data_IF_229126105333
#
_entry.id   IF_229126105333
#
_cell.length_a   1.000
_cell.length_b   1.000
_cell.length_c   1.000
_cell.angle_alpha   90.00
_cell.angle_beta   90.00
_cell.angle_gamma   90.00
#
_symmetry.space_group_name_H-M   'P 1'
#
loop_
_entity.id
_entity.type
_entity.pdbx_description
1 polymer ?
#
# COMPACT_ATOMS: atom_id res chain seq x y z
N UNK A 1 6.14 -4.22 -24.99
CA UNK A 1 5.14 -3.99 -23.84
C UNK A 1 5.59 -4.12 -22.84
N UNK A 2 5.51 -3.29 -21.76
CA UNK A 2 6.16 -3.39 -20.49
C UNK A 2 5.53 -2.36 -19.46
N UNK A 3 4.61 -3.35 -18.74
CA UNK A 3 4.28 -2.99 -17.31
C UNK A 3 2.93 -1.69 -17.34
N UNK A 4 2.01 -1.85 -17.63
CA UNK A 4 0.80 -0.87 -17.35
C UNK A 4 -0.06 -0.93 -16.72
N UNK A 5 -0.38 -2.53 -16.04
CA UNK A 5 -2.02 -1.93 -16.04
C UNK A 5 -2.21 -2.60 -14.56
N UNK A 6 -0.86 -3.19 -13.98
CA UNK A 6 -0.91 -3.84 -12.25
C UNK A 6 -1.10 -2.83 -11.43
N UNK A 7 -0.80 -1.10 -11.53
CA UNK A 7 -0.23 -0.59 -10.08
C UNK A 7 -1.76 0.10 -10.19
N UNK A 8 -2.67 0.27 -10.58
CA UNK A 8 -4.00 0.31 -10.64
C UNK A 8 -4.99 -0.84 -9.54
N UNK A 9 -4.77 -1.53 -9.78
CA UNK A 9 -5.61 -2.79 -9.13
C UNK A 9 -5.69 -2.90 -7.32
N UNK A 10 -4.67 -2.38 -6.72
CA UNK A 10 -4.15 -1.95 -5.28
C UNK A 10 -4.99 -1.06 -4.38
N UNK A 11 -5.11 0.16 -5.53
CA UNK A 11 -5.93 1.40 -4.99
C UNK A 11 -7.70 0.78 -5.08
N UNK A 12 -7.93 0.15 -6.13
CA UNK A 12 -9.16 -0.21 -6.23
C UNK A 12 -10.09 -1.59 -5.08
N UNK A 13 -8.87 -1.87 -4.46
CA UNK A 13 -9.77 -3.28 -3.62
C UNK A 13 -9.67 -2.45 -1.96
N UNK A 14 -8.87 -1.55 -2.04
CA UNK A 14 -8.80 -0.73 -0.45
C UNK A 14 -9.95 -0.32 -0.34
N UNK A 15 -10.46 0.67 -1.72
CA UNK A 15 -11.50 1.45 -1.49
C UNK A 15 -12.85 0.94 -1.40
N UNK A 16 -12.88 -0.27 -2.39
CA UNK A 16 -14.25 -0.99 -2.87
C UNK A 16 -14.36 -1.73 -1.62
N UNK A 17 -13.56 -2.29 -0.68
CA UNK A 17 -14.08 -2.91 0.84
C UNK A 17 -14.94 -2.20 1.77
N UNK A 18 -14.56 -0.49 1.85
CA UNK A 18 -15.17 0.19 2.38
C UNK A 18 -16.15 0.35 2.06
N UNK A 19 -16.69 0.74 0.47
CA UNK A 19 -17.81 1.08 -0.24
C UNK A 19 -18.64 -0.16 0.59
N UNK A 20 -18.58 -1.10 0.08
CA UNK A 20 -19.37 -2.03 0.29
C UNK A 20 -19.85 -2.45 1.95
N UNK A 21 -19.23 -1.99 2.86
CA UNK A 21 -19.55 -1.93 4.00
C UNK A 21 -20.45 -0.83 4.67
N UNK A 22 -20.14 0.37 3.75
CA UNK A 22 -21.40 1.48 4.21
C UNK A 22 -22.52 1.40 3.44
N UNK A 23 -22.53 0.08 1.99
CA UNK A 23 -23.83 -0.16 1.51
C UNK A 23 -24.36 -1.25 2.46
N UNK A 24 -23.77 -2.02 3.19
CA UNK A 24 -24.43 -3.39 4.17
C UNK A 24 -24.60 -2.68 5.41
N UNK A 25 -23.94 -1.72 5.88
CA UNK A 25 -24.70 -0.78 7.35
C UNK A 25 -25.68 0.38 6.80
N UNK A 26 -26.06 0.73 5.32
CA UNK A 26 -27.13 1.15 5.07
C UNK A 26 -28.13 0.59 5.27
N UNK A 27 -28.07 -0.78 4.40
CA UNK A 27 -29.04 -2.03 3.97
C UNK A 27 -29.57 -2.23 5.41
N UNK A 28 -28.47 -2.72 6.72
CA UNK A 28 -28.83 -2.83 7.80
C UNK A 28 -29.91 -1.97 8.51
N UNK A 29 -30.12 -0.64 8.67
CA UNK A 29 -31.28 0.33 9.28
C UNK A 29 -32.62 -0.08 8.94
N UNK A 30 -32.50 -1.16 7.86
CA UNK A 30 -33.97 -1.19 7.34
C UNK A 30 -35.06 -2.42 7.74
N UNK A 31 -34.44 -2.87 9.14
CA UNK A 31 -35.19 -3.45 9.81
C UNK A 31 -36.16 -3.16 10.57
N UNK A 32 -37.57 -2.38 9.50
CA UNK A 32 -38.89 -1.71 10.26
C UNK A 32 -39.09 -0.63 9.12
N UNK A 33 -39.84 -1.09 8.20
CA UNK A 33 -40.46 -0.34 7.56
C UNK A 33 -40.87 0.35 5.74
N UNK A 34 -40.98 -0.21 5.16
CA UNK A 34 -41.74 0.05 3.85
C UNK A 34 -41.53 0.98 2.97
N UNK A 35 -40.27 1.70 3.11
CA UNK A 35 -39.24 2.50 2.05
C UNK A 35 -37.96 2.46 1.82
N UNK A 36 -37.55 2.50 0.51
CA UNK A 36 -36.26 2.66 0.27
C UNK A 36 -35.87 3.80 -0.12
N UNK A 37 -34.76 4.44 0.95
CA UNK A 37 -34.15 5.20 0.48
C UNK A 37 -33.67 5.76 -0.38
N UNK A 38 -33.40 6.93 -1.60
CA UNK A 38 -33.18 6.84 -2.60
C UNK A 38 -31.56 7.41 -1.90
N UNK A 39 -30.89 6.31 -1.78
CA UNK A 39 -29.17 6.47 -1.38
C UNK A 39 -28.75 6.76 -3.14
N UNK A 40 -27.79 8.33 -2.47
CA UNK A 40 -27.05 8.63 -3.16
C UNK A 40 -25.80 8.07 -3.27
N UNK A 41 -25.55 7.27 -4.27
CA UNK A 41 -24.34 6.20 -4.04
C UNK A 41 -23.35 7.02 -4.32
N UNK A 42 -23.41 8.31 -4.90
CA UNK A 42 -22.14 9.26 -5.16
C UNK A 42 -21.91 9.98 -3.87
N UNK A 43 -22.83 10.23 -3.43
CA UNK A 43 -22.17 11.18 -1.69
C UNK A 43 -21.77 9.12 -0.91
N UNK A 44 -21.73 8.13 -1.54
CA UNK A 44 -21.81 7.21 -0.28
C UNK A 44 -20.17 6.78 -1.09
N UNK A 45 -19.97 6.81 -2.09
CA UNK A 45 -18.50 6.89 -2.51
C UNK A 45 -17.66 7.89 -2.46
N UNK A 46 -17.99 9.22 -2.32
CA UNK A 46 -17.16 10.20 -1.83
C UNK A 46 -17.03 9.76 -0.40
N UNK A 47 -17.83 9.26 0.46
CA UNK A 47 -17.14 9.04 2.38
C UNK A 47 -16.44 7.85 1.61
N UNK A 48 -16.33 6.51 1.17
CA UNK A 48 -15.58 5.90 0.67
C UNK A 48 -14.47 6.04 0.28
N UNK A 49 -13.97 6.88 -0.10
CA UNK A 49 -12.54 7.30 -0.88
C UNK A 49 -11.97 8.44 0.06
N UNK A 50 -12.60 9.25 1.04
CA UNK A 50 -12.11 9.69 1.85
C UNK A 50 -12.42 11.18 1.96
N UNK A 51 -13.68 11.47 2.09
CA UNK A 51 -14.84 12.88 1.57
C UNK A 51 -14.80 13.69 2.51
N UNK A 52 -13.49 13.92 3.22
CA UNK A 52 -13.56 15.20 3.56
C UNK A 52 -13.22 16.49 2.82
N UNK A 53 -13.74 17.78 2.32
CA UNK A 53 -13.27 18.56 1.74
C UNK A 53 -11.58 18.97 1.96
N UNK A 54 -10.42 18.67 1.88
CA UNK A 54 -9.32 19.18 2.25
C UNK A 54 -9.65 20.84 2.83
N UNK A 55 -9.50 20.76 4.30
CA UNK A 55 -9.03 22.03 4.67
C UNK A 55 -7.60 22.95 3.89
N UNK A 56 -7.88 24.10 4.41
CA UNK A 56 -6.81 24.88 3.83
C UNK A 56 -5.62 24.89 4.74
N UNK A 57 -4.63 23.77 4.43
CA UNK A 57 -3.65 23.13 4.92
C UNK A 57 -2.26 24.50 4.52
N UNK A 58 -1.78 25.12 5.41
CA UNK A 58 -0.50 26.14 4.88
C UNK A 58 0.93 25.51 5.46
N UNK A 59 1.32 25.80 4.54
CA UNK A 59 2.73 24.59 5.24
C UNK A 59 3.14 24.31 3.72
N UNK A 60 4.32 24.83 3.65
CA UNK A 60 5.60 24.29 2.82
C UNK A 60 5.41 22.36 3.07
N UNK A 61 5.20 22.11 2.24
CA UNK A 61 5.07 20.32 2.29
C UNK A 61 6.60 19.88 1.70
N UNK A 62 6.44 18.46 1.88
CA UNK A 62 8.03 18.29 1.84
C UNK A 62 8.59 19.28 0.78
N UNK A 63 10.11 19.61 0.94
CA UNK A 63 10.78 20.50 -0.09
C UNK A 63 11.13 19.59 -0.84
N UNK A 64 11.61 19.61 -1.90
CA UNK A 64 13.28 19.32 -2.61
C UNK A 64 13.77 20.33 -2.12
N UNK A 65 15.38 20.03 -1.80
CA UNK A 65 15.98 20.72 -1.28
C UNK A 65 16.61 21.84 -2.10
N UNK A 66 16.02 23.02 -1.24
CA UNK A 66 16.02 24.68 -1.78
C UNK A 66 16.97 24.91 -0.61
N UNK A 67 18.05 25.40 -1.39
CA UNK A 67 18.81 26.41 -0.32
C UNK A 67 18.40 27.93 -0.14
N UNK A 68 18.25 28.17 0.81
CA UNK A 68 17.47 29.46 1.65
C UNK A 68 18.59 30.16 2.31
N UNK A 69 19.59 31.28 1.70
CA UNK A 69 20.55 31.58 2.42
C UNK A 69 20.21 32.41 3.46
N UNK A 70 20.18 32.23 4.75
CA UNK A 70 20.25 33.35 6.07
C UNK A 70 21.43 33.64 6.34
N UNK A 71 21.48 35.39 6.14
CA UNK A 71 22.36 36.14 6.66
C UNK A 71 22.64 35.84 8.02
N UNK A 72 22.77 34.71 8.79
CA UNK A 72 22.57 35.03 10.25
C UNK A 72 23.91 34.87 10.51
N UNK A 73 24.98 36.42 11.79
CA UNK A 73 25.63 36.38 12.43
C UNK A 73 26.12 34.76 13.80
N UNK A 74 26.89 34.07 12.95
CA UNK A 74 26.82 33.08 14.27
C UNK A 74 27.95 32.86 15.09
N UNK A 75 27.64 33.07 16.37
CA UNK A 75 28.83 32.25 17.14
C UNK A 75 28.89 30.92 17.83
N UNK A 76 29.98 30.23 16.69
CA UNK A 76 29.97 28.55 16.73
C UNK A 76 30.91 28.44 18.74
N UNK A 77 30.21 27.25 18.88
CA UNK A 77 30.61 26.38 20.18
C UNK A 77 31.18 25.81 19.22
N UNK A 78 32.46 25.23 19.51
CA UNK A 78 32.85 24.15 18.35
C UNK A 78 32.61 22.66 19.16
N UNK A 79 31.96 21.80 18.29
CA UNK A 79 31.86 20.55 18.70
C UNK A 79 33.73 20.35 18.75
N UNK A 80 33.67 19.07 19.74
CA UNK A 80 34.47 18.43 19.53
C UNK A 80 35.09 17.24 18.56
N UNK A 81 36.01 17.44 17.88
CA UNK A 81 36.62 16.50 16.93
C UNK A 81 36.14 14.97 17.42
N UNK A 82 36.24 14.50 18.93
CA UNK A 82 35.80 13.20 19.12
C UNK A 82 34.44 13.18 18.87
N UNK A 83 33.37 13.91 19.48
CA UNK A 83 32.27 13.73 19.40
C UNK A 83 31.42 14.22 18.17
N UNK A 84 32.27 14.60 16.99
CA UNK A 84 31.81 14.22 15.16
C UNK A 84 31.89 12.80 15.20
N UNK A 85 33.33 12.52 15.62
CA UNK A 85 34.07 11.13 15.01
C UNK A 85 32.74 10.19 15.38
N UNK A 86 32.19 10.26 17.20
CA UNK A 86 31.16 9.29 17.73
C UNK A 86 29.97 9.50 16.61
N UNK A 87 29.17 10.73 16.31
CA UNK A 87 28.77 10.86 15.58
C UNK A 87 28.27 10.18 14.06
N UNK A 88 29.84 10.42 13.29
CA UNK A 88 29.78 9.41 12.01
C UNK A 88 29.43 8.23 12.22
N UNK A 89 30.20 7.57 13.17
CA UNK A 89 30.09 6.14 13.66
C UNK A 89 29.14 5.71 13.90
N UNK A 90 28.19 5.78 14.44
CA UNK A 90 26.94 6.07 14.92
C UNK A 90 26.08 6.43 13.36
N UNK A 91 25.81 6.80 12.47
CA UNK A 91 25.39 7.16 11.43
C UNK A 91 25.64 6.07 10.00
N UNK A 92 26.88 5.76 10.41
CA UNK A 92 27.42 4.57 9.58
C UNK A 92 26.60 3.07 9.99
N UNK A 93 26.76 2.96 11.23
CA UNK A 93 26.28 1.71 11.87
C UNK A 93 24.80 1.81 11.53
N UNK A 94 23.87 2.83 11.80
CA UNK A 94 22.31 2.74 11.50
C UNK A 94 22.31 2.42 9.84
N UNK A 95 22.99 3.29 9.25
CA UNK A 95 22.49 3.02 7.55
C UNK A 95 23.09 1.32 7.50
N UNK A 96 24.12 0.96 7.86
CA UNK A 96 23.95 -0.48 7.81
C UNK A 96 22.66 -1.28 7.94
N UNK A 97 22.48 -0.77 9.19
CA UNK A 97 21.27 -1.48 9.71
C UNK A 97 19.94 -1.60 8.96
N UNK A 98 19.65 0.33 8.35
CA UNK A 98 18.96 0.14 7.29
C UNK A 98 18.69 -0.68 6.03
N UNK A 99 20.33 -0.66 5.41
CA UNK A 99 20.46 -1.34 4.59
C UNK A 99 20.56 -3.38 4.51
N UNK A 100 20.59 -3.36 5.48
CA UNK A 100 20.25 -4.42 6.27
C UNK A 100 18.56 -5.38 5.99
N UNK A 101 17.67 -4.13 6.94
CA UNK A 101 16.26 -4.30 7.18
C UNK A 101 15.94 -4.11 5.59
N UNK A 102 16.33 -3.08 4.61
CA UNK A 102 15.57 -2.85 3.25
C UNK A 102 15.92 -4.18 2.27
N UNK A 103 16.99 -5.37 2.76
CA UNK A 103 17.72 -6.35 2.06
C UNK A 103 16.46 -7.79 2.44
N UNK A 104 16.63 -7.60 3.53
CA UNK A 104 15.61 -8.42 4.16
C UNK A 104 13.69 -8.36 3.76
N UNK A 105 13.34 -7.31 3.52
CA UNK A 105 12.16 -7.05 3.09
C UNK A 105 11.84 -7.21 1.50
N UNK A 106 12.81 -7.25 0.81
CA UNK A 106 13.20 -7.72 -0.57
C UNK A 106 12.96 -9.36 -0.75
N UNK A 107 13.86 -9.19 0.07
CA UNK A 107 13.55 -11.12 -0.15
C UNK A 107 12.09 -11.52 0.34
N UNK A 108 11.74 -11.18 1.74
CA UNK A 108 10.54 -12.31 1.61
C UNK A 108 9.34 -11.61 0.66
N UNK A 109 9.61 -10.49 -0.14
CA UNK A 109 8.50 -10.04 -1.09
C UNK A 109 8.49 -10.75 -2.06
N UNK A 110 10.12 -11.21 -2.31
CA UNK A 110 10.73 -12.38 -3.50
C UNK A 110 9.89 -14.10 -3.01
N UNK A 111 10.71 -14.26 -1.87
CA UNK A 111 9.40 -15.35 -1.57
C UNK A 111 8.53 -15.82 -1.68
N UNK A 112 7.64 -14.66 -1.43
CA UNK A 112 5.42 -14.49 -1.28
C UNK A 112 5.28 -14.08 -2.71
N UNK A 113 5.91 -13.65 -3.82
CA UNK A 113 6.49 -14.08 -5.21
C UNK A 113 5.72 -15.27 -5.43
N UNK A 114 7.14 -15.92 -5.34
CA UNK A 114 7.43 -17.43 -5.62
C UNK A 114 6.71 -18.54 -4.64
N UNK A 115 6.24 -18.67 -3.92
CA UNK A 115 4.73 -19.10 -3.36
C UNK A 115 3.71 -18.81 -3.90
N UNK A 116 3.39 -17.35 -4.31
CA UNK A 116 2.38 -17.23 -5.15
C UNK A 116 2.40 -17.99 -6.71
N UNK A 117 3.21 -18.20 -6.92
CA UNK A 117 4.07 -18.34 -8.59
C UNK A 117 3.74 -20.28 -8.45
N UNK A 118 4.06 -20.83 -7.94
CA UNK A 118 3.81 -21.92 -7.05
C UNK A 118 2.98 -22.85 -6.79
N UNK A 119 2.22 -21.73 -5.86
CA UNK A 119 0.62 -22.69 -5.96
C UNK A 119 -0.42 -22.14 -7.11
N UNK A 120 -0.06 -21.28 -8.01
CA UNK A 120 -0.57 -21.05 -9.08
C UNK A 120 -0.48 -22.75 -10.19
N UNK A 121 0.88 -22.64 -10.21
CA UNK A 121 1.23 -23.73 -10.49
C UNK A 121 0.08 -25.26 -10.55
N UNK A 122 0.54 -25.64 -8.92
CA UNK A 122 0.34 -26.55 -8.26
C UNK A 122 -1.60 -26.49 -8.86
N UNK A 123 -2.09 -25.52 -9.16
CA UNK A 123 -3.65 -24.98 -9.27
C UNK A 123 -4.03 -25.53 -10.79
N UNK A 124 -2.89 -24.76 -11.80
CA UNK A 124 -3.11 -25.44 -12.97
C UNK A 124 -2.63 -27.02 -13.35
N UNK A 125 -2.31 -27.49 -12.47
CA UNK A 125 -1.75 -29.06 -12.74
C UNK A 125 -3.06 -30.13 -12.14
N UNK A 126 -3.29 -29.09 -11.30
CA UNK A 126 -4.93 -29.86 -10.63
C UNK A 126 -5.87 -29.88 -11.69
N UNK A 127 -5.92 -28.61 -12.16
CA UNK A 127 -7.21 -28.59 -13.20
C UNK A 127 -7.05 -29.10 -14.38
N UNK A 128 -5.88 -29.56 -15.00
CA UNK A 128 -5.11 -30.15 -16.46
C UNK A 128 -5.60 -31.76 -15.62
N UNK A 129 -5.23 -32.07 -14.55
CA UNK A 129 -5.52 -33.48 -14.45
C UNK A 129 -6.97 -34.01 -14.10
N UNK A 130 -7.88 -32.74 -13.86
CA UNK A 130 -9.40 -33.14 -13.77
C UNK A 130 -9.74 -33.36 -14.86
N UNK A 131 -9.32 -31.59 -16.01
CA UNK A 131 -9.66 -32.22 -17.83
C UNK A 131 -9.64 -33.18 -17.83
N UNK A 132 -8.13 -34.00 -17.95
CA UNK A 132 -7.59 -35.24 -18.58
C UNK A 132 -8.67 -36.04 -17.94
N UNK A 133 -8.69 -36.77 -17.10
CA UNK A 133 -9.62 -37.28 -16.07
C UNK A 133 -11.30 -37.71 -17.04
N UNK A 134 -11.80 -36.40 -17.07
CA UNK A 134 -12.88 -36.77 -17.61
C UNK A 134 -13.12 -36.85 -19.36
N UNK A 135 -11.57 -36.76 -20.09
CA UNK A 135 -11.69 -37.21 -21.45
C UNK A 135 -11.38 -38.82 -20.96
N UNK A 136 -11.01 -39.48 -20.33
CA UNK A 136 -10.69 -40.52 -20.12
C UNK A 136 -11.92 -41.47 -19.66
N UNK A 137 -12.88 -40.86 -18.99
CA UNK A 137 -13.83 -41.55 -18.68
C UNK A 137 -15.21 -41.68 -19.89
N UNK A 138 -14.74 -40.82 -20.87
CA UNK A 138 -16.28 -40.45 -22.11
C UNK A 138 -15.51 -41.86 -23.19
N UNK A 139 -14.51 -42.22 -23.11
CA UNK A 139 -14.22 -43.36 -24.05
C UNK A 139 -14.15 -44.40 -24.04
N UNK A 140 -14.98 -45.30 -22.73
CA UNK A 140 -15.04 -46.23 -22.82
C UNK A 140 -16.35 -46.51 -22.62
#
# INVERSE_FOLDING_TARGET
MKYGFVQYYYQWIHHGDRYLQFEDQASQTQAGGGESPIMDKVALFYEAVGGEKKSRVYGTGSQKSIFYPQSSCSSSKGASSMELQSRIIQLENKNKELQESLQAIREDRDDYREQVMRQMENMMKDFEARMRSQFTHQAS
#
